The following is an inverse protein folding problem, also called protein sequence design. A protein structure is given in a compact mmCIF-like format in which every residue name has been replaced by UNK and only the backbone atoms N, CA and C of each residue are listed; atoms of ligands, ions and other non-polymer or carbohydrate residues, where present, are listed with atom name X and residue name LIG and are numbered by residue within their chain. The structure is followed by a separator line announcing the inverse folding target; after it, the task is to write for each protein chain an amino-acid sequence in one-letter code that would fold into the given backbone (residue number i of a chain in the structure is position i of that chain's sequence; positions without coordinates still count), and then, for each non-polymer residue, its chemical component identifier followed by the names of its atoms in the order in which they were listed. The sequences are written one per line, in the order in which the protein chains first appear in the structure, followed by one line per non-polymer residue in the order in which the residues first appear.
data_IF_038979890634
#
_entry.id   IF_038979890634
#
_cell.length_a   1.000
_cell.length_b   1.000
_cell.length_c   1.000
_cell.angle_alpha   90.00
_cell.angle_beta   90.00
_cell.angle_gamma   90.00
#
_symmetry.space_group_name_H-M   'P 1'
#
loop_
_entity.id
_entity.type
_entity.pdbx_description
1 polymer ?
#
# COMPACT_ATOMS: atom_id res chain seq x y z
N UNK A 1 -5.08 19.88 33.10
CA UNK A 1 -4.73 18.69 32.59
C UNK A 1 -4.38 18.88 31.32
N UNK A 2 -2.88 18.48 31.79
CA UNK A 2 -2.21 17.84 30.04
C UNK A 2 -2.88 16.82 29.27
N UNK A 3 -3.36 17.20 28.04
CA UNK A 3 -3.63 16.24 27.41
C UNK A 3 -1.84 15.77 26.39
N UNK A 4 -1.91 14.80 26.82
CA UNK A 4 -0.84 13.43 26.49
C UNK A 4 -1.15 13.44 24.58
N UNK A 5 -0.40 14.56 24.11
CA UNK A 5 -0.40 14.45 22.82
C UNK A 5 0.02 13.27 21.90
N UNK A 6 -0.60 12.25 22.29
CA UNK A 6 -0.27 11.03 21.33
C UNK A 6 -0.71 10.79 20.33
N UNK A 7 0.51 11.21 19.01
CA UNK A 7 0.23 11.29 17.29
C UNK A 7 1.41 12.22 17.08
N UNK A 8 2.55 12.07 16.91
CA UNK A 8 3.65 12.72 16.41
C UNK A 8 3.68 11.57 15.15
N UNK A 9 4.24 12.39 13.84
CA UNK A 9 4.40 11.84 12.48
C UNK A 9 4.03 10.30 12.49
N UNK A 10 4.88 9.35 13.39
CA UNK A 10 4.90 8.10 13.19
C UNK A 10 3.85 7.62 13.02
N UNK A 11 2.31 8.15 13.74
CA UNK A 11 1.26 7.41 14.07
C UNK A 11 0.18 8.08 12.30
N UNK A 12 0.77 9.22 11.88
CA UNK A 12 0.05 9.57 10.99
C UNK A 12 0.60 8.13 9.53
N UNK A 13 2.14 8.34 9.69
CA UNK A 13 2.13 7.22 8.53
C UNK A 13 1.79 5.76 8.71
N UNK A 14 1.32 5.45 10.13
CA UNK A 14 0.54 3.67 10.17
C UNK A 14 -0.94 4.47 9.70
N UNK A 15 -1.18 5.14 10.19
CA UNK A 15 -2.54 6.29 9.51
C UNK A 15 -2.97 5.54 8.08
N UNK A 16 -2.04 6.43 7.37
CA UNK A 16 -2.22 6.05 5.95
C UNK A 16 -2.03 5.04 5.78
N UNK A 17 -1.07 4.18 6.05
CA UNK A 17 -0.74 3.11 5.46
C UNK A 17 -1.87 2.34 5.63
N UNK A 18 -2.35 1.57 7.10
CA UNK A 18 -3.61 0.98 7.25
C UNK A 18 -4.70 1.56 6.25
N UNK A 19 -5.02 2.47 6.64
CA UNK A 19 -6.15 3.27 5.29
C UNK A 19 -5.92 2.47 3.75
N UNK A 20 -4.75 3.18 3.41
CA UNK A 20 -4.93 2.79 2.08
C UNK A 20 -4.20 0.75 1.89
N UNK A 21 -3.78 0.24 2.82
CA UNK A 21 -3.81 -1.36 3.30
C UNK A 21 -5.13 -2.18 3.64
N UNK A 22 -5.54 -1.94 3.73
CA UNK A 22 -7.02 -2.39 4.66
C UNK A 22 -7.99 -2.46 3.95
N UNK A 23 -9.17 -3.25 3.64
CA UNK A 23 -10.59 -2.72 2.94
C UNK A 23 -11.12 -3.87 4.06
N UNK A 24 -12.76 -2.75 4.82
CA UNK A 24 -13.68 -3.45 5.78
C UNK A 24 -15.03 -2.96 4.94
N UNK A 25 -16.05 -4.28 5.27
CA UNK A 25 -17.33 -3.94 4.98
C UNK A 25 -17.73 -3.65 6.09
N UNK A 26 -18.47 -2.62 5.69
CA UNK A 26 -19.28 -2.45 6.92
C UNK A 26 -20.84 -2.12 6.80
N UNK A 27 -22.17 -3.05 7.74
CA UNK A 27 -23.11 -2.57 7.18
C UNK A 27 -24.07 -1.57 7.29
N UNK A 28 -24.98 -1.56 6.52
CA UNK A 28 -25.79 -0.10 6.52
C UNK A 28 -26.22 0.45 7.62
N UNK A 29 -26.49 -0.52 8.79
CA UNK A 29 -27.20 0.10 10.10
C UNK A 29 -25.79 0.62 11.24
N UNK A 30 -24.89 -0.01 10.91
CA UNK A 30 -23.54 0.46 11.66
C UNK A 30 -23.38 1.51 11.74
N UNK A 31 -23.17 2.05 13.27
CA UNK A 31 -22.45 3.64 13.96
C UNK A 31 -21.94 4.16 13.25
N UNK A 32 -20.87 3.80 12.34
CA UNK A 32 -19.86 4.12 11.45
C UNK A 32 -20.40 5.01 10.30
N UNK A 33 -21.80 4.99 10.15
CA UNK A 33 -22.15 5.84 8.82
C UNK A 33 -23.16 6.70 9.48
N UNK A 34 -23.24 7.07 10.76
CA UNK A 34 -23.82 8.25 11.34
C UNK A 34 -23.53 9.57 10.96
N UNK A 35 -23.86 10.70 10.22
CA UNK A 35 -24.20 11.73 10.44
C UNK A 35 -22.81 12.45 10.80
N UNK A 36 -23.05 12.16 12.56
CA UNK A 36 -22.49 13.23 12.82
C UNK A 36 -21.00 12.37 13.56
N UNK A 37 -20.63 11.29 13.15
CA UNK A 37 -19.01 10.59 13.27
C UNK A 37 -18.31 11.32 12.37
N UNK A 38 -16.89 11.59 12.72
CA UNK A 38 -16.33 11.96 11.60
C UNK A 38 -15.32 10.29 11.38
N UNK A 39 -15.53 10.07 9.97
CA UNK A 39 -14.95 9.02 9.16
C UNK A 39 -13.34 8.90 9.43
N UNK A 40 -12.92 8.86 10.29
CA UNK A 40 -11.16 8.77 10.26
C UNK A 40 -10.41 8.02 9.38
N UNK A 41 -9.45 8.29 8.86
CA UNK A 41 -8.41 7.16 8.28
C UNK A 41 -7.99 5.70 9.30
N UNK A 42 -8.07 6.24 10.42
CA UNK A 42 -7.57 4.90 11.07
C UNK A 42 -8.10 3.90 11.42
N UNK A 43 -9.83 3.74 11.09
CA UNK A 43 -10.31 3.02 11.33
C UNK A 43 -10.54 1.83 10.11
N UNK A 44 -9.39 2.38 9.03
CA UNK A 44 -9.14 1.81 8.15
C UNK A 44 -9.89 2.13 6.69
N UNK A 45 -9.97 1.28 5.62
CA UNK A 45 -10.87 1.90 4.41
C UNK A 45 -12.31 1.24 4.68
N UNK A 46 -13.28 1.46 4.70
CA UNK A 46 -14.24 1.30 5.04
C UNK A 46 -15.40 1.46 3.65
N UNK A 47 -15.99 0.12 3.67
CA UNK A 47 -16.69 0.67 2.36
C UNK A 47 -17.91 -0.47 2.73
N UNK A 48 -19.45 0.25 2.56
CA UNK A 48 -20.62 -0.30 2.68
C UNK A 48 -20.72 -1.62 2.42
N UNK A 49 -20.90 -2.42 3.00
CA UNK A 49 -21.36 -4.00 3.16
C UNK A 49 -23.17 -4.04 2.03
N UNK A 50 -22.86 -5.30 1.12
CA UNK A 50 -23.62 -5.56 0.53
C UNK A 50 -24.45 -7.31 1.01
N UNK A 51 -25.59 -6.51 1.82
CA UNK A 51 -25.89 -8.05 2.61
C UNK A 51 -25.92 -7.68 4.16
N UNK A 52 -26.83 -8.80 4.97
CA UNK A 52 -27.06 -8.49 6.32
C UNK A 52 -26.42 -9.50 7.33
N UNK A 53 -26.04 -10.72 6.56
CA UNK A 53 -24.73 -11.82 7.48
C UNK A 53 -23.92 -11.77 6.34
N UNK A 54 -22.98 -12.44 7.32
CA UNK A 54 -21.74 -12.19 6.88
C UNK A 54 -21.43 -13.11 5.85
N UNK A 55 -21.93 -14.15 5.13
CA UNK A 55 -21.45 -15.15 3.91
C UNK A 55 -22.22 -14.46 3.07
N UNK A 56 -23.52 -13.22 3.45
CA UNK A 56 -23.88 -12.70 1.71
C UNK A 56 -22.58 -11.71 1.64
N UNK A 57 -22.40 -10.72 2.96
CA UNK A 57 -21.10 -9.88 2.53
C UNK A 57 -19.88 -10.82 1.19
N UNK A 58 -19.42 -11.28 1.93
CA UNK A 58 -17.97 -12.24 1.39
C UNK A 58 -19.06 -12.81 0.29
N UNK A 59 -19.82 -13.27 0.06
CA UNK A 59 -20.29 -13.64 -1.73
C UNK A 59 -20.19 -12.19 -2.20
N UNK A 60 -20.38 -10.93 -2.19
CA UNK A 60 -21.35 -10.02 -2.99
C UNK A 60 -20.24 -8.94 -3.17
N UNK A 61 -18.77 -9.26 -1.88
CA UNK A 61 -17.85 -8.14 -1.96
C UNK A 61 -16.51 -9.06 -2.58
N UNK A 62 -16.66 -10.23 -2.95
CA UNK A 62 -15.47 -11.19 -3.36
C UNK A 62 -15.11 -10.34 -4.67
N UNK A 63 -15.28 -9.85 -5.57
CA UNK A 63 -14.77 -9.21 -6.73
C UNK A 63 -14.03 -8.07 -6.64
N UNK A 64 -14.69 -7.57 -5.11
CA UNK A 64 -13.75 -6.08 -4.99
C UNK A 64 -12.77 -6.45 -4.22
N UNK A 65 -12.71 -7.55 -3.34
CA UNK A 65 -11.98 -7.94 -2.25
C UNK A 65 -10.71 -8.81 -3.19
N UNK A 66 -10.61 -9.28 -3.66
CA UNK A 66 -9.73 -9.99 -5.06
C UNK A 66 -9.01 -8.44 -6.15
N UNK A 67 -9.82 -8.07 -6.53
CA UNK A 67 -9.71 -6.69 -7.19
C UNK A 67 -8.50 -5.78 -6.33
N UNK A 68 -8.83 -5.60 -4.88
CA UNK A 68 -7.84 -5.06 -4.07
C UNK A 68 -6.89 -5.52 -3.94
N UNK A 69 -6.87 -6.68 -3.78
CA UNK A 69 -5.62 -7.98 -3.47
C UNK A 69 -4.19 -8.20 -5.13
N UNK A 70 -5.34 -8.23 -5.73
CA UNK A 70 -4.52 -8.25 -7.47
C UNK A 70 -3.85 -6.87 -7.43
N UNK A 71 -4.84 -5.45 -7.10
CA UNK A 71 -3.78 -4.35 -7.57
C UNK A 71 -2.86 -4.21 -6.64
N UNK A 72 -2.61 -4.82 -5.26
CA UNK A 72 -1.77 -4.39 -4.62
C UNK A 72 -0.31 -4.98 -4.90
N UNK A 73 -0.67 -6.71 -5.85
CA UNK A 73 0.70 -7.48 -6.18
C UNK A 73 0.76 -6.57 -7.08
N UNK A 74 0.16 -6.55 -8.39
CA UNK A 74 0.57 -5.56 -9.20
C UNK A 74 1.57 -4.29 -8.97
N UNK A 75 1.05 -3.41 -8.61
CA UNK A 75 2.01 -2.38 -8.33
C UNK A 75 3.46 -2.67 -7.65
N UNK A 76 3.27 -3.68 -6.64
CA UNK A 76 4.71 -4.50 -5.94
C UNK A 76 6.01 -4.79 -7.30
N UNK A 77 5.07 -5.80 -8.52
CA UNK A 77 6.28 -6.23 -9.27
C UNK A 77 6.47 -4.85 -10.36
N UNK A 78 5.74 -4.17 -10.74
CA UNK A 78 6.23 -3.23 -11.01
C UNK A 78 7.42 -1.65 -10.31
N UNK A 79 7.32 -2.15 -9.06
CA UNK A 79 8.40 -1.67 -8.65
C UNK A 79 9.97 -1.75 -8.21
N UNK A 80 9.70 -3.65 -8.19
CA UNK A 80 11.11 -4.41 -8.24
C UNK A 80 11.38 -4.66 -9.69
N UNK A 81 10.65 -3.70 -10.68
CA UNK A 81 11.42 -4.36 -12.01
C UNK A 81 12.44 -2.86 -12.40
N UNK A 82 11.93 -1.73 -11.74
CA UNK A 82 12.54 -0.63 -11.99
C UNK A 82 14.05 -0.51 -11.55
N UNK A 83 14.75 -1.35 -10.63
CA UNK A 83 16.13 -1.39 -10.16
C UNK A 83 16.74 -2.09 -10.50
N UNK A 84 17.34 -2.57 -12.01
CA UNK A 84 17.70 -3.09 -12.30
C UNK A 84 18.27 -2.34 -13.30
N UNK A 85 18.73 -0.99 -13.16
CA UNK A 85 19.82 -0.16 -13.74
C UNK A 85 20.89 -0.19 -13.05
N UNK A 86 21.59 -0.56 -14.31
CA UNK A 86 23.42 0.03 -14.18
C UNK A 86 24.06 -1.10 -13.77
N UNK A 87 24.75 -2.17 -14.25
CA UNK A 87 26.00 -2.34 -14.60
C UNK A 87 26.54 -2.46 -15.87
N UNK A 88 26.32 -1.90 -16.73
CA UNK A 88 27.07 -1.56 -18.09
C UNK A 88 28.56 -2.36 -17.89
N UNK A 89 29.10 -3.21 -17.76
CA UNK A 89 30.88 -3.30 -17.83
C UNK A 89 30.74 -3.49 -19.16
N UNK A 90 31.49 -2.40 -20.25
CA UNK A 90 32.23 -1.91 -21.49
C UNK A 90 33.70 -1.72 -20.64
N UNK A 91 34.21 -2.41 -21.06
CA UNK A 91 35.59 -2.48 -21.10
C UNK A 91 36.27 -2.71 -22.49
N UNK A 92 36.07 -1.76 -22.91
CA UNK A 92 36.65 -2.00 -24.66
C UNK A 92 38.66 -2.89 -24.23
N UNK A 93 38.80 -2.91 -25.40
CA UNK A 93 40.33 -3.19 -26.03
C UNK A 93 40.93 -2.05 -26.36
N UNK A 94 42.40 -1.77 -25.92
CA UNK A 94 42.97 -1.23 -26.62
C UNK A 94 43.85 -0.07 -26.28
N UNK A 95 44.96 -0.16 -25.78
CA UNK A 95 45.96 0.55 -25.49
C UNK A 95 47.38 0.19 -26.13
N UNK A 96 47.61 0.97 -27.35
CA UNK A 96 49.23 0.63 -27.53
C UNK A 96 50.04 1.75 -27.10
N UNK A 97 51.47 1.49 -26.90
CA UNK A 97 52.40 2.60 -26.48
C UNK A 97 53.73 2.18 -25.33
N UNK A 98 54.56 2.42 -26.25
CA UNK A 98 55.85 2.21 -25.89
C UNK A 98 56.52 2.26 -24.56
N UNK A 99 57.78 1.23 -24.20
CA UNK A 99 58.79 1.78 -23.12
C UNK A 99 59.68 0.89 -22.78
N UNK A 100 61.08 1.23 -23.17
CA UNK A 100 62.10 0.59 -23.15
C UNK A 100 62.98 -0.54 -21.70
N UNK A 101 63.92 -1.14 -21.45
CA UNK A 101 64.69 -1.38 -21.07
C UNK A 101 64.78 -3.11 -20.76
N UNK A 102 65.74 -3.82 -21.00
CA UNK A 102 67.35 -3.22 -21.14
C UNK A 102 68.63 -4.84 -21.87
#
# INVERSE_FOLDING_TARGET
MQSILYGGIKDQGLTEWYFNTSLLFVGSDHLYWESNKSRRKKYGNCKLASGDVISAVMLNSQKEAVNFMLRKITVRATEDNNNDKGHNNKNGKGEEGEGTEA
#
